data_IF_568355362155
#
_entry.id   IF_568355362155
#
_cell.length_a   1.000
_cell.length_b   1.000
_cell.length_c   1.000
_cell.angle_alpha   90.00
_cell.angle_beta   90.00
_cell.angle_gamma   90.00
#
_symmetry.space_group_name_H-M   'P 1'
#
loop_
_entity.id
_entity.type
_entity.pdbx_description
1 polymer ?
#
# COMPACT_ATOMS: atom_id res chain seq x y z
N UNK A 1 9.42 -13.40 -58.73
CA UNK A 1 10.05 -14.31 -57.80
C UNK A 1 10.37 -14.04 -56.17
N UNK A 2 9.62 -14.62 -55.37
CA UNK A 2 9.48 -14.29 -53.81
C UNK A 2 10.19 -15.16 -53.01
N UNK A 3 11.57 -13.95 -52.40
CA UNK A 3 12.87 -14.22 -51.67
C UNK A 3 11.94 -14.84 -50.63
N UNK A 4 11.98 -16.50 -50.10
CA UNK A 4 11.93 -17.52 -48.79
C UNK A 4 12.48 -16.68 -47.59
N UNK A 5 11.56 -16.03 -46.91
CA UNK A 5 11.90 -15.18 -45.30
C UNK A 5 11.95 -16.54 -44.66
N UNK A 6 12.78 -17.58 -44.22
CA UNK A 6 12.71 -18.56 -43.23
C UNK A 6 13.63 -18.74 -42.80
N UNK A 7 14.97 -18.56 -42.91
CA UNK A 7 15.83 -19.08 -42.60
C UNK A 7 16.70 -18.43 -41.72
N UNK A 8 16.95 -19.39 -40.21
CA UNK A 8 17.60 -19.04 -39.12
C UNK A 8 19.05 -18.79 -38.93
N UNK A 9 19.39 -17.93 -39.48
CA UNK A 9 20.98 -17.46 -39.26
C UNK A 9 21.44 -16.67 -37.97
N UNK A 10 22.04 -17.29 -37.17
CA UNK A 10 22.58 -16.75 -35.64
C UNK A 10 23.77 -17.55 -35.59
N UNK A 11 24.81 -16.68 -35.30
CA UNK A 11 26.24 -17.63 -34.94
C UNK A 11 26.28 -16.93 -33.26
N UNK A 12 26.72 -18.10 -32.58
CA UNK A 12 27.10 -18.00 -31.18
C UNK A 12 28.71 -18.49 -31.50
N UNK A 13 29.40 -16.89 -30.81
CA UNK A 13 30.51 -17.13 -30.18
C UNK A 13 30.90 -17.25 -28.88
N UNK A 14 31.34 -18.48 -28.31
CA UNK A 14 31.46 -18.97 -26.90
C UNK A 14 33.35 -18.59 -26.75
N UNK A 15 33.47 -17.49 -26.25
CA UNK A 15 35.11 -17.38 -26.09
C UNK A 15 35.60 -18.72 -25.37
N UNK A 16 36.78 -18.77 -25.86
CA UNK A 16 37.74 -20.13 -24.83
C UNK A 16 37.68 -19.90 -23.78
N UNK A 17 37.93 -18.72 -23.11
CA UNK A 17 38.00 -17.88 -22.00
C UNK A 17 36.65 -18.27 -21.14
N UNK A 18 35.38 -18.54 -21.80
CA UNK A 18 34.20 -18.43 -20.97
C UNK A 18 34.01 -19.50 -20.01
N UNK A 19 34.58 -20.43 -19.32
CA UNK A 19 34.32 -21.24 -18.35
C UNK A 19 35.21 -20.66 -16.89
N UNK A 20 36.75 -20.11 -17.34
CA UNK A 20 37.60 -19.74 -16.50
C UNK A 20 36.54 -18.25 -16.10
N UNK A 21 36.32 -17.46 -17.05
CA UNK A 21 35.32 -16.06 -16.41
C UNK A 21 34.62 -16.47 -15.76
N UNK A 22 33.49 -17.35 -16.20
CA UNK A 22 32.11 -17.69 -15.10
C UNK A 22 32.40 -18.40 -14.00
N UNK A 23 33.36 -19.14 -13.82
CA UNK A 23 34.19 -19.99 -12.45
C UNK A 23 34.73 -18.73 -11.54
N UNK A 24 35.27 -17.41 -12.26
CA UNK A 24 35.70 -16.38 -11.20
C UNK A 24 34.99 -15.21 -11.52
N UNK A 25 33.15 -15.43 -11.57
CA UNK A 25 32.69 -14.27 -11.45
C UNK A 25 32.40 -13.24 -12.11
N UNK A 26 33.64 -13.64 -13.25
CA UNK A 26 33.59 -12.27 -14.20
C UNK A 26 32.84 -12.24 -16.12
N UNK A 27 31.63 -11.45 -15.94
CA UNK A 27 30.45 -11.03 -16.82
C UNK A 27 30.80 -10.85 -17.64
N UNK A 28 31.75 -9.78 -18.05
CA UNK A 28 32.13 -8.92 -19.25
C UNK A 28 32.44 -9.86 -19.99
N UNK A 29 31.84 -9.57 -21.51
CA UNK A 29 32.46 -10.50 -22.91
C UNK A 29 31.82 -11.69 -22.60
N UNK A 30 31.56 -12.13 -21.87
CA UNK A 30 31.29 -13.58 -22.18
C UNK A 30 30.69 -14.26 -23.26
N UNK A 31 29.83 -13.68 -24.19
CA UNK A 31 29.00 -14.02 -25.29
C UNK A 31 29.17 -12.79 -25.91
N UNK A 32 29.12 -13.49 -27.47
CA UNK A 32 28.93 -12.80 -28.54
C UNK A 32 27.65 -13.46 -30.00
N UNK A 33 26.58 -12.61 -29.77
CA UNK A 33 25.53 -13.29 -30.95
C UNK A 33 25.46 -12.45 -31.85
N UNK A 34 25.63 -13.21 -32.83
CA UNK A 34 25.73 -12.35 -33.83
C UNK A 34 24.71 -12.88 -34.68
N UNK A 35 23.50 -12.16 -35.26
CA UNK A 35 22.03 -12.30 -35.80
C UNK A 35 21.57 -11.63 -37.41
N UNK A 36 21.54 -12.48 -38.17
CA UNK A 36 20.91 -11.77 -39.56
C UNK A 36 19.76 -10.51 -39.46
N UNK A 37 19.68 -9.11 -39.86
CA UNK A 37 19.00 -8.25 -39.37
C UNK A 37 17.49 -8.78 -40.55
N UNK A 38 17.43 -9.95 -40.99
CA UNK A 38 16.35 -10.34 -41.81
C UNK A 38 15.70 -11.59 -41.47
N UNK A 39 16.26 -12.12 -39.28
CA UNK A 39 15.87 -13.33 -39.00
C UNK A 39 14.50 -12.82 -37.94
N UNK A 40 13.74 -13.05 -38.31
CA UNK A 40 12.52 -12.75 -37.12
C UNK A 40 12.42 -13.82 -35.89
N UNK A 41 13.48 -14.61 -35.98
CA UNK A 41 13.61 -15.79 -34.76
C UNK A 41 15.06 -15.21 -34.19
N UNK A 42 15.80 -14.43 -33.88
CA UNK A 42 16.33 -13.86 -33.33
C UNK A 42 15.98 -13.80 -31.43
N UNK A 43 15.03 -13.32 -31.25
CA UNK A 43 14.32 -13.79 -29.53
C UNK A 43 14.37 -15.31 -29.70
N UNK A 44 14.02 -16.38 -30.45
CA UNK A 44 13.92 -17.12 -29.67
C UNK A 44 15.21 -18.30 -29.75
N UNK A 45 16.00 -18.02 -29.97
CA UNK A 45 17.57 -18.49 -29.78
C UNK A 45 18.02 -17.38 -28.93
N UNK A 46 18.27 -16.35 -28.61
CA UNK A 46 18.82 -15.62 -27.80
C UNK A 46 18.28 -15.51 -26.22
N UNK A 47 16.66 -15.96 -25.81
CA UNK A 47 16.25 -16.34 -25.01
C UNK A 47 16.45 -17.21 -23.56
N UNK A 48 16.49 -18.80 -24.56
CA UNK A 48 17.37 -19.68 -24.00
C UNK A 48 18.71 -19.56 -23.56
N UNK A 49 19.27 -18.63 -24.18
CA UNK A 49 21.17 -18.59 -24.21
C UNK A 49 20.81 -17.96 -23.21
N UNK A 50 20.40 -17.16 -23.01
CA UNK A 50 20.45 -15.90 -22.16
C UNK A 50 20.23 -16.21 -20.63
N UNK A 51 19.07 -16.81 -20.56
CA UNK A 51 19.09 -17.80 -18.96
C UNK A 51 19.97 -19.12 -18.71
N UNK A 52 20.46 -19.61 -20.23
CA UNK A 52 21.14 -20.87 -19.21
C UNK A 52 22.20 -20.21 -18.27
N UNK A 53 23.00 -18.56 -19.03
CA UNK A 53 24.01 -18.27 -18.79
C UNK A 53 23.91 -17.70 -17.74
N UNK A 54 22.78 -16.83 -17.40
CA UNK A 54 22.00 -16.22 -15.93
C UNK A 54 22.08 -17.07 -14.98
N UNK A 55 21.40 -18.14 -15.03
CA UNK A 55 21.36 -19.68 -14.18
C UNK A 55 22.70 -20.03 -13.57
N UNK A 56 23.64 -20.13 -14.62
CA UNK A 56 25.33 -20.31 -14.37
C UNK A 56 25.89 -19.15 -13.48
N UNK A 57 25.64 -17.99 -14.03
CA UNK A 57 26.01 -16.90 -13.21
C UNK A 57 25.48 -16.70 -11.94
N UNK A 58 24.34 -16.70 -11.57
CA UNK A 58 23.69 -16.83 -10.05
C UNK A 58 24.21 -18.01 -9.47
N UNK A 59 24.53 -18.87 -10.36
CA UNK A 59 25.27 -20.23 -9.56
C UNK A 59 26.65 -19.80 -8.85
N UNK A 60 27.19 -19.58 -9.71
CA UNK A 60 28.66 -18.73 -9.09
C UNK A 60 28.86 -18.07 -8.20
N UNK A 61 27.85 -16.95 -8.25
CA UNK A 61 27.84 -16.04 -7.83
C UNK A 61 27.91 -15.85 -6.27
N UNK A 62 26.48 -16.97 -6.38
CA UNK A 62 25.73 -17.25 -4.57
C UNK A 62 26.74 -18.23 -4.30
N UNK A 63 27.83 -19.12 -4.47
CA UNK A 63 28.68 -19.47 -4.48
C UNK A 63 29.67 -18.60 -3.64
N UNK A 64 30.19 -17.80 -4.53
CA UNK A 64 31.15 -16.90 -4.48
C UNK A 64 31.27 -16.15 -2.98
N UNK A 65 29.71 -15.59 -2.75
CA UNK A 65 29.61 -15.05 -1.74
C UNK A 65 28.59 -15.56 -0.36
N UNK A 66 28.78 -16.77 -0.64
CA UNK A 66 28.94 -17.92 0.65
C UNK A 66 29.42 -18.06 1.44
N UNK A 67 31.07 -18.35 0.02
CA UNK A 67 32.41 -18.44 0.39
C UNK A 67 32.87 -17.63 1.39
N UNK A 68 32.59 -16.44 0.73
CA UNK A 68 33.24 -14.89 1.16
C UNK A 68 32.74 -14.92 2.63
N UNK A 69 31.29 -14.64 3.02
CA UNK A 69 30.68 -14.59 3.90
C UNK A 69 31.07 -15.85 5.11
N UNK A 70 31.37 -17.03 4.68
CA UNK A 70 31.49 -17.60 5.55
C UNK A 70 33.37 -17.27 6.22
N UNK A 71 33.85 -17.24 5.29
CA UNK A 71 35.49 -16.67 5.52
C UNK A 71 35.16 -15.68 6.25
N UNK A 72 34.53 -14.32 6.45
CA UNK A 72 34.60 -13.63 7.64
C UNK A 72 33.92 -13.73 8.94
N UNK A 73 33.12 -15.04 8.67
CA UNK A 73 32.77 -15.76 9.85
C UNK A 73 33.72 -16.70 10.44
N UNK A 74 35.24 -16.76 9.98
CA UNK A 74 35.61 -17.70 10.34
C UNK A 74 35.42 -18.70 10.30
N UNK A 75 35.06 -19.54 9.63
CA UNK A 75 34.42 -20.92 9.33
C UNK A 75 34.93 -21.44 7.75
N UNK A 76 35.51 -22.92 7.97
CA UNK A 76 35.89 -23.11 6.59
C UNK A 76 35.12 -23.25 5.50
N UNK A 77 35.02 -23.00 4.19
CA UNK A 77 33.93 -23.64 3.10
C UNK A 77 34.76 -24.42 2.46
N UNK A 78 34.38 -25.95 2.77
CA UNK A 78 35.14 -26.72 1.81
C UNK A 78 34.41 -27.47 0.57
N UNK A 79 35.25 -27.90 0.19
CA UNK A 79 34.86 -28.75 -1.93
C UNK A 79 33.79 -29.32 -1.54
N UNK A 80 33.50 -29.70 0.15
CA UNK A 80 32.38 -30.73 -0.06
C UNK A 80 31.23 -29.91 0.19
N UNK A 81 31.10 -28.92 0.65
CA UNK A 81 29.89 -27.82 1.07
C UNK A 81 29.74 -27.25 -0.46
N UNK A 82 30.68 -26.55 -1.39
CA UNK A 82 30.55 -26.67 -2.79
C UNK A 82 29.74 -27.26 -3.64
N UNK A 83 29.65 -28.36 -3.57
CA UNK A 83 29.27 -29.64 -4.08
C UNK A 83 27.97 -29.75 -3.78
N UNK A 84 27.84 -29.82 -2.18
CA UNK A 84 26.68 -29.92 -1.95
C UNK A 84 25.48 -28.78 -1.81
N UNK A 85 26.07 -27.07 -1.75
CA UNK A 85 25.65 -26.32 -2.47
C UNK A 85 24.89 -25.93 -4.02
N UNK A 86 26.01 -26.58 -4.76
CA UNK A 86 25.20 -26.74 -6.22
C UNK A 86 24.49 -27.90 -6.50
N UNK A 87 24.11 -28.89 -6.10
CA UNK A 87 23.28 -29.47 -6.13
C UNK A 87 21.93 -29.21 -5.67
N UNK A 88 22.11 -28.72 -4.64
CA UNK A 88 20.53 -27.91 -3.82
C UNK A 88 19.91 -26.81 -4.45
N UNK A 89 21.35 -25.57 -5.34
CA UNK A 89 20.63 -25.06 -6.23
C UNK A 89 19.96 -25.88 -7.60
N UNK A 90 20.64 -26.87 -8.01
CA UNK A 90 19.95 -27.33 -8.87
C UNK A 90 18.69 -27.94 -9.11
N UNK A 91 18.34 -28.39 -7.53
CA UNK A 91 17.00 -28.98 -7.26
C UNK A 91 16.06 -27.91 -7.25
N UNK A 92 16.38 -26.82 -6.62
CA UNK A 92 15.69 -25.89 -6.64
C UNK A 92 15.24 -25.09 -8.19
N UNK A 93 15.94 -25.47 -9.20
CA UNK A 93 15.53 -25.25 -10.45
C UNK A 93 14.54 -25.89 -11.30
N UNK A 94 14.75 -26.78 -10.74
CA UNK A 94 14.37 -28.27 -11.46
C UNK A 94 12.88 -28.46 -10.76
N UNK A 95 12.60 -27.80 -9.62
CA UNK A 95 10.85 -27.95 -8.26
C UNK A 95 10.66 -26.79 -8.25
N UNK A 96 11.10 -25.71 -8.58
CA UNK A 96 10.86 -24.54 -8.24
C UNK A 96 11.44 -24.37 -6.52
N UNK A 97 11.52 -22.98 -6.17
CA UNK A 97 11.75 -22.57 -5.11
C UNK A 97 10.50 -22.28 -4.50
N UNK A 98 9.68 -22.97 -2.94
CA UNK A 98 8.95 -22.19 -2.05
C UNK A 98 9.74 -20.91 -1.46
N UNK A 99 9.63 -20.12 -1.90
CA UNK A 99 10.28 -18.86 -1.45
C UNK A 99 9.72 -18.39 0.20
N UNK A 100 10.01 -18.25 0.55
CA UNK A 100 9.68 -18.01 2.51
C UNK A 100 10.18 -16.92 2.73
N UNK A 101 9.57 -15.82 2.28
CA UNK A 101 9.87 -14.38 2.50
C UNK A 101 9.64 -14.27 4.13
N UNK A 102 10.98 -14.61 5.12
CA UNK A 102 11.16 -13.85 6.57
C UNK A 102 11.73 -12.81 5.86
N UNK A 103 10.59 -12.09 6.41
CA UNK A 103 11.09 -10.53 6.81
C UNK A 103 11.65 -10.06 8.14
N UNK A 104 12.94 -10.14 8.04
CA UNK A 104 13.72 -10.02 8.94
C UNK A 104 13.97 -8.14 8.77
N UNK A 105 12.85 -7.51 10.02
CA UNK A 105 13.39 -5.99 9.94
C UNK A 105 14.26 -6.09 10.87
N UNK A 106 15.55 -5.39 10.09
CA UNK A 106 16.98 -5.39 11.04
C UNK A 106 16.41 -3.67 11.67
N UNK A 107 16.48 -3.58 12.77
CA UNK A 107 16.34 -2.35 13.75
C UNK A 107 17.24 -1.58 13.55
N UNK A 108 17.42 -0.65 13.07
CA UNK A 108 17.80 0.76 12.53
C UNK A 108 16.90 1.29 11.72
N UNK A 109 16.12 1.80 12.07
CA UNK A 109 15.43 3.02 10.85
C UNK A 109 13.72 3.02 11.51
N UNK A 110 13.46 3.96 11.56
CA UNK A 110 12.55 4.60 12.33
C UNK A 110 11.22 4.03 11.68
N UNK A 111 10.43 3.10 12.42
CA UNK A 111 9.18 2.91 12.40
C UNK A 111 8.61 2.99 11.00
N UNK A 112 8.54 2.32 9.94
CA UNK A 112 7.66 2.18 8.68
C UNK A 112 6.36 1.50 10.06
N UNK A 113 5.40 2.55 10.26
CA UNK A 113 4.06 2.04 11.02
C UNK A 113 3.82 0.70 10.32
N UNK A 114 3.37 -0.27 11.25
CA UNK A 114 2.85 -1.85 10.91
C UNK A 114 1.38 -1.36 10.05
N UNK A 115 1.32 -1.12 8.93
CA UNK A 115 0.32 -1.39 8.05
C UNK A 115 -0.23 -2.14 8.55
N UNK A 116 -1.71 -1.62 9.58
CA UNK A 116 -2.92 -2.51 9.69
C UNK A 116 -3.50 -3.36 9.25
N UNK A 117 -2.56 -4.57 8.36
CA UNK A 117 -3.04 -5.07 7.10
C UNK A 117 -4.48 -4.76 6.31
N UNK A 118 -5.22 -5.54 5.66
CA UNK A 118 -6.01 -4.83 4.73
C UNK A 118 -7.03 -4.22 5.49
N UNK A 119 -7.18 -4.20 6.78
CA UNK A 119 -8.01 -4.04 7.52
C UNK A 119 -7.74 -2.44 7.92
N UNK A 120 -6.62 -2.15 7.97
CA UNK A 120 -6.27 -0.97 8.19
C UNK A 120 -6.51 0.06 7.23
N UNK A 121 -6.09 -0.59 5.96
CA UNK A 121 -6.63 -0.49 4.43
C UNK A 121 -8.00 0.84 4.30
N UNK A 122 -8.80 -0.56 4.72
CA UNK A 122 -10.06 -0.32 4.79
C UNK A 122 -10.61 0.71 5.62
N UNK A 123 -10.33 0.26 6.65
CA UNK A 123 -10.80 1.90 7.75
C UNK A 123 -9.90 3.06 7.15
N UNK A 124 -8.57 3.30 6.75
CA UNK A 124 -8.43 4.86 6.50
C UNK A 124 -9.45 5.01 4.95
N UNK A 125 -9.59 4.35 3.96
CA UNK A 125 -10.41 4.85 3.32
C UNK A 125 -11.97 4.82 3.37
N UNK A 126 -12.36 4.51 4.46
CA UNK A 126 -13.60 4.22 4.71
C UNK A 126 -13.81 5.81 5.99
N UNK A 127 -12.69 5.94 6.51
CA UNK A 127 -12.57 6.90 6.92
C UNK A 127 -12.69 8.72 6.38
N UNK A 128 -12.20 8.55 5.24
CA UNK A 128 -11.81 9.43 3.77
C UNK A 128 -13.46 9.76 3.45
N UNK A 129 -14.02 8.53 2.82
CA UNK A 129 -15.51 8.71 2.59
C UNK A 129 -16.31 9.00 3.24
N UNK A 130 -16.63 8.78 4.49
CA UNK A 130 -17.07 9.14 5.37
C UNK A 130 -17.68 10.75 6.11
N UNK A 131 -16.24 11.34 5.28
CA UNK A 131 -16.28 13.21 5.50
C UNK A 131 -16.92 13.20 4.57
N UNK A 132 -16.85 12.89 2.78
CA UNK A 132 -17.33 13.43 1.72
C UNK A 132 -19.15 13.31 2.22
N UNK A 133 -18.92 11.93 2.45
CA UNK A 133 -20.82 11.88 2.83
C UNK A 133 -21.42 13.04 3.75
N UNK A 134 -20.49 12.62 5.19
CA UNK A 134 -21.19 14.27 6.32
C UNK A 134 -21.15 15.14 5.64
N UNK A 135 -20.36 15.94 5.09
CA UNK A 135 -20.77 16.90 3.91
C UNK A 135 -21.78 17.12 3.15
N UNK A 136 -21.77 15.77 2.58
CA UNK A 136 -23.36 15.99 1.06
C UNK A 136 -24.44 15.66 2.22
N UNK A 137 -24.47 14.95 3.10
CA UNK A 137 -25.66 14.72 3.51
C UNK A 137 -26.30 15.74 4.90
N UNK A 138 -25.13 16.87 4.99
CA UNK A 138 -25.53 18.10 5.67
C UNK A 138 -26.35 19.49 4.95
N UNK A 139 -26.45 19.11 4.09
CA UNK A 139 -27.64 19.91 2.91
C UNK A 139 -29.01 20.23 3.63
N UNK A 140 -29.28 19.27 5.13
CA UNK A 140 -30.59 19.81 6.07
C UNK A 140 -30.37 20.98 6.47
N UNK A 141 -28.73 20.94 7.07
CA UNK A 141 -28.74 22.31 7.78
C UNK A 141 -28.28 23.65 7.11
N UNK A 142 -28.77 23.55 5.73
CA UNK A 142 -28.74 24.94 5.02
C UNK A 142 -30.40 24.79 4.98
N UNK A 143 -30.96 24.03 4.78
CA UNK A 143 -32.81 23.76 5.00
C UNK A 143 -33.46 24.59 6.06
N UNK A 144 -32.85 23.86 7.25
CA UNK A 144 -33.60 24.55 8.46
C UNK A 144 -33.02 26.22 8.94
N UNK A 145 -32.10 26.58 7.93
CA UNK A 145 -31.78 27.91 7.50
C UNK A 145 -32.73 28.89 7.02
N UNK A 146 -33.65 28.17 6.32
CA UNK A 146 -34.59 28.87 5.61
C UNK A 146 -35.51 29.19 6.21
N UNK A 147 -35.88 30.75 6.55
CA UNK A 147 -37.38 31.58 7.30
C UNK A 147 -38.62 30.66 7.47
N UNK A 148 -38.62 29.85 6.66
CA UNK A 148 -40.41 29.37 6.25
C UNK A 148 -40.03 28.21 7.54
N UNK A 149 -39.27 27.17 7.84
CA UNK A 149 -38.46 26.42 8.19
C UNK A 149 -38.64 26.71 9.87
N UNK A 150 -37.35 27.88 9.96
CA UNK A 150 -36.86 28.21 10.89
C UNK A 150 -38.23 28.57 12.15
N UNK A 151 -39.35 29.34 10.79
CA UNK A 151 -40.14 30.17 12.16
C UNK A 151 -41.28 28.99 12.72
N UNK A 152 -41.58 27.68 11.78
CA UNK A 152 -42.05 26.48 12.25
C UNK A 152 -41.05 26.02 13.64
N UNK A 153 -40.00 25.56 13.41
CA UNK A 153 -39.39 24.98 14.68
C UNK A 153 -39.25 26.01 15.49
N UNK A 154 -39.76 27.53 15.25
CA UNK A 154 -39.92 28.04 16.52
C UNK A 154 -41.62 28.06 17.05
N UNK A 155 -42.07 27.64 16.18
CA UNK A 155 -43.43 27.75 17.00
C UNK A 155 -43.97 25.89 17.77
N UNK A 156 -42.63 25.05 17.60
CA UNK A 156 -42.94 23.90 18.06
C UNK A 156 -42.43 23.75 19.38
N UNK A 157 -42.24 25.07 19.90
CA UNK A 157 -41.02 24.89 21.41
C UNK A 157 -39.82 24.20 21.70
N UNK A 158 -38.96 23.28 20.34
CA UNK A 158 -38.28 22.62 20.19
C UNK A 158 -36.99 23.79 20.17
N UNK A 159 -36.01 23.41 21.18
CA UNK A 159 -34.56 23.85 20.94
C UNK A 159 -33.96 23.58 19.58
N UNK A 160 -33.33 24.82 19.14
CA UNK A 160 -32.62 24.65 17.88
C UNK A 160 -31.15 23.89 18.02
N UNK A 161 -30.83 23.65 18.50
CA UNK A 161 -29.78 22.62 18.96
C UNK A 161 -30.51 21.56 18.96
N UNK A 162 -31.57 21.06 19.90
CA UNK A 162 -32.27 19.90 20.13
C UNK A 162 -32.74 19.00 18.45
N UNK A 163 -33.01 20.23 17.27
CA UNK A 163 -33.23 20.00 16.01
C UNK A 163 -31.70 19.32 15.07
N UNK A 164 -30.85 20.31 15.60
CA UNK A 164 -29.35 20.13 15.05
C UNK A 164 -29.01 18.48 15.48
N UNK A 165 -28.82 18.48 16.69
CA UNK A 165 -28.80 17.04 17.33
C UNK A 165 -29.13 15.62 16.75
N UNK A 166 -30.30 15.54 16.42
CA UNK A 166 -31.28 14.75 16.28
C UNK A 166 -31.31 14.52 14.78
N UNK A 167 -31.03 15.43 13.76
CA UNK A 167 -30.83 15.48 12.41
C UNK A 167 -29.63 15.10 12.19
N UNK A 168 -28.58 15.68 12.96
CA UNK A 168 -27.32 15.12 12.53
C UNK A 168 -27.03 13.93 13.24
N UNK A 169 -27.89 13.36 14.11
CA UNK A 169 -27.50 12.02 14.47
C UNK A 169 -27.45 10.78 13.33
N UNK A 170 -28.91 11.07 12.91
CA UNK A 170 -29.43 10.09 11.19
C UNK A 170 -27.85 9.74 10.47
N UNK A 171 -27.07 10.85 9.77
CA UNK A 171 -25.88 9.95 9.36
C UNK A 171 -24.83 9.56 9.80
N UNK A 172 -25.21 10.41 11.03
CA UNK A 172 -23.87 9.66 11.78
C UNK A 172 -23.96 8.40 12.34
N UNK A 173 -25.39 7.59 12.65
CA UNK A 173 -25.37 6.51 12.92
C UNK A 173 -25.33 5.77 11.58
N UNK A 174 -25.40 6.21 10.74
CA UNK A 174 -24.96 5.53 9.08
C UNK A 174 -23.78 5.12 9.24
N UNK A 175 -23.06 6.33 9.75
CA UNK A 175 -21.58 5.64 9.46
C UNK A 175 -20.64 5.15 10.45
N UNK A 176 -21.71 5.37 11.81
CA UNK A 176 -21.01 4.22 12.62
C UNK A 176 -21.94 2.71 12.13
N UNK A 177 -22.94 2.31 11.12
CA UNK A 177 -23.78 1.23 11.25
C UNK A 177 -22.79 0.60 10.17
N UNK A 178 -22.27 1.61 9.03
CA UNK A 178 -21.61 0.76 8.08
C UNK A 178 -19.94 0.68 8.18
N UNK A 179 -19.71 1.20 9.39
CA UNK A 179 -17.78 0.44 9.86
C UNK A 179 -18.38 -0.73 10.21
N UNK A 180 -19.56 -0.82 10.94
CA UNK A 180 -19.22 -2.58 10.93
C UNK A 180 -19.42 -3.17 10.45
N UNK A 181 -20.45 -3.06 9.57
CA UNK A 181 -20.85 -3.63 8.42
C UNK A 181 -19.66 -4.21 7.37
N UNK A 182 -19.22 -3.17 7.08
CA UNK A 182 -18.09 -3.29 6.23
C UNK A 182 -16.37 -3.86 6.79
N UNK A 183 -16.77 -3.92 8.40
CA UNK A 183 -15.76 -4.91 8.91
C UNK A 183 -16.26 -5.99 9.20
N UNK A 184 -18.01 -6.13 9.25
CA UNK A 184 -17.93 -7.97 9.33
C UNK A 184 -17.99 -8.18 7.55
N UNK A 185 -17.79 -7.52 6.91
CA UNK A 185 -17.54 -8.04 4.87
C UNK A 185 -16.20 -8.59 5.21
N UNK A 186 -15.11 -7.63 5.29
CA UNK A 186 -13.91 -7.54 5.77
C UNK A 186 -13.51 -8.61 6.47
N UNK A 187 -14.01 -8.81 7.41
CA UNK A 187 -13.88 -10.40 8.35
C UNK A 187 -13.82 -11.41 7.43
N UNK A 188 -15.29 -11.33 6.80
CA UNK A 188 -15.64 -12.75 6.00
C UNK A 188 -15.08 -12.65 4.92
N UNK A 189 -14.59 -11.93 3.94
CA UNK A 189 -13.78 -11.68 2.91
C UNK A 189 -12.25 -12.25 3.25
N UNK A 190 -11.90 -11.61 3.79
CA UNK A 190 -10.24 -11.29 3.80
C UNK A 190 -9.80 -12.46 5.33
N UNK A 191 -10.81 -12.82 6.59
CA UNK A 191 -10.24 -14.13 7.12
C UNK A 191 -9.49 -13.06 8.29
N UNK A 192 -10.01 -11.71 7.95
CA UNK A 192 -9.53 -11.28 8.99
C UNK A 192 -10.08 -11.86 10.73
N UNK A 193 -9.62 -11.53 12.02
CA UNK A 193 -10.70 -11.26 13.15
C UNK A 193 -11.59 -10.55 13.77
N UNK A 194 -12.40 -10.31 14.01
CA UNK A 194 -13.39 -9.65 14.46
C UNK A 194 -13.17 -8.84 15.78
N UNK A 195 -12.25 -9.49 15.85
CA UNK A 195 -11.24 -8.76 17.05
C UNK A 195 -10.63 -7.40 16.63
N UNK A 196 -10.04 -7.17 15.92
CA UNK A 196 -9.44 -6.11 14.75
C UNK A 196 -10.54 -4.69 14.67
N UNK A 197 -11.80 -5.18 14.09
CA UNK A 197 -12.95 -4.11 14.14
C UNK A 197 -12.84 -3.60 15.62
N UNK A 198 -13.39 -4.48 16.82
CA UNK A 198 -13.38 -4.03 17.78
C UNK A 198 -12.38 -3.28 18.27
N UNK A 199 -11.24 -3.05 18.30
CA UNK A 199 -9.92 -2.71 18.36
C UNK A 199 -9.65 -1.20 18.26
N UNK A 200 -10.38 -0.95 16.88
CA UNK A 200 -10.38 -0.06 16.36
C UNK A 200 -11.24 0.68 16.09
N UNK A 201 -12.98 0.30 16.82
CA UNK A 201 -14.11 1.29 17.26
C UNK A 201 -14.15 2.19 18.12
N UNK A 202 -13.20 2.14 18.89
CA UNK A 202 -13.30 3.56 19.92
C UNK A 202 -12.75 5.00 18.76
N UNK A 203 -11.27 4.56 18.01
CA UNK A 203 -10.58 5.62 17.84
C UNK A 203 -11.50 6.12 15.89
N UNK A 204 -11.92 5.38 15.80
CA UNK A 204 -13.21 5.66 14.53
C UNK A 204 -14.67 5.98 15.34
N UNK A 205 -15.48 5.81 16.39
CA UNK A 205 -15.95 6.67 16.64
C UNK A 205 -15.89 8.02 17.58
N UNK A 206 -14.33 7.86 17.62
CA UNK A 206 -14.16 9.29 17.92
C UNK A 206 -13.59 10.11 16.67
N UNK A 207 -13.24 9.44 15.68
CA UNK A 207 -12.68 10.74 14.48
C UNK A 207 -14.58 11.04 14.11
N UNK A 208 -15.47 10.36 13.79
CA UNK A 208 -16.37 10.46 13.31
C UNK A 208 -17.13 11.28 14.09
N UNK A 209 -17.09 11.51 15.46
CA UNK A 209 -17.48 12.71 15.97
C UNK A 209 -17.09 14.02 15.40
N UNK A 210 -15.65 13.91 15.57
CA UNK A 210 -14.61 15.21 15.38
C UNK A 210 -15.32 15.52 14.03
N UNK A 211 -15.41 14.53 12.83
CA UNK A 211 -16.11 14.43 11.24
C UNK A 211 -17.08 15.34 11.33
N UNK A 212 -18.44 15.02 12.50
CA UNK A 212 -19.57 15.60 12.54
C UNK A 212 -19.49 17.07 13.18
N UNK A 213 -18.42 17.29 14.06
CA UNK A 213 -17.91 18.78 14.18
C UNK A 213 -17.75 19.70 12.77
N UNK A 214 -16.48 19.24 12.75
CA UNK A 214 -16.01 19.70 11.22
C UNK A 214 -17.11 19.98 10.00
N UNK A 215 -18.01 18.81 10.17
CA UNK A 215 -19.04 19.03 9.02
C UNK A 215 -20.21 20.21 9.05
N UNK A 216 -20.62 20.20 10.62
CA UNK A 216 -21.45 21.21 11.03
C UNK A 216 -20.90 22.64 11.01
N UNK A 217 -19.30 22.68 11.19
CA UNK A 217 -18.74 24.17 10.69
C UNK A 217 -18.77 24.60 8.82
N UNK A 218 -18.54 23.68 8.49
CA UNK A 218 -18.45 23.91 6.98
C UNK A 218 -20.01 24.34 6.72
N UNK A 219 -20.79 23.31 6.93
CA UNK A 219 -21.96 23.42 6.39
C UNK A 219 -22.75 24.72 7.04
N UNK A 220 -21.95 25.62 8.14
CA UNK A 220 -22.74 27.23 8.90
C UNK A 220 -21.78 28.18 7.93
N UNK A 221 -20.71 27.69 7.41
CA UNK A 221 -19.89 28.76 6.40
C UNK A 221 -20.76 28.64 5.32
N UNK A 222 -21.08 27.43 4.59
CA UNK A 222 -21.82 27.20 3.22
C UNK A 222 -23.23 28.32 3.26
N UNK A 223 -23.55 29.09 2.04
CA UNK A 223 -24.49 30.04 1.84
C UNK A 223 -25.90 29.18 1.06
N UNK A 224 -25.33 28.19 0.36
CA UNK A 224 -25.83 27.30 -1.04
C UNK A 224 -25.36 26.02 -0.44
N UNK A 225 -26.21 24.89 -1.40
CA UNK A 225 -26.02 23.67 -1.83
C UNK A 225 -25.01 23.36 -2.42
N UNK A 226 -24.93 23.71 -3.57
CA UNK A 226 -24.12 23.89 -4.57
C UNK A 226 -23.10 24.38 -4.36
N UNK A 227 -22.15 25.43 -3.01
CA UNK A 227 -21.13 25.07 -2.34
C UNK A 227 -20.63 24.21 -1.99
N UNK A 228 -21.50 23.89 -1.05
CA UNK A 228 -21.04 22.85 -0.42
C UNK A 228 -21.15 21.59 -0.81
N UNK A 229 -21.65 21.07 -1.90
CA UNK A 229 -21.15 20.19 -3.01
C UNK A 229 -19.88 20.19 -3.65
N UNK A 230 -19.47 21.78 -3.98
CA UNK A 230 -18.13 21.98 -3.92
C UNK A 230 -16.90 21.41 -3.13
N UNK A 231 -17.52 21.60 -2.16
CA UNK A 231 -16.18 21.92 -0.94
C UNK A 231 -16.21 20.59 -0.19
N UNK A 232 -17.36 19.67 -0.60
CA UNK A 232 -17.34 18.25 0.01
C UNK A 232 -16.01 17.52 -0.50
N UNK A 233 -15.41 17.27 -1.43
CA UNK A 233 -14.49 16.81 -2.70
C UNK A 233 -13.47 17.85 -2.10
N UNK A 234 -13.29 18.80 -2.17
CA UNK A 234 -11.86 19.51 -1.75
C UNK A 234 -11.61 19.08 -0.24
N UNK A 235 -12.49 19.29 0.82
CA UNK A 235 -12.28 18.90 2.22
C UNK A 235 -11.82 17.27 2.22
N UNK A 236 -12.53 16.82 1.68
CA UNK A 236 -12.20 14.79 1.39
C UNK A 236 -10.98 14.62 1.42
N UNK A 237 -10.38 15.74 0.48
CA UNK A 237 -9.25 15.32 -0.10
C UNK A 237 -8.31 16.01 0.36
N UNK A 238 -8.26 17.15 1.06
CA UNK A 238 -7.58 17.71 2.13
C UNK A 238 -7.20 16.98 3.41
N UNK A 239 -8.56 16.26 3.62
CA UNK A 239 -8.43 15.83 5.14
C UNK A 239 -7.41 14.41 5.00
N UNK A 240 -7.88 13.92 4.12
CA UNK A 240 -7.17 12.80 3.61
C UNK A 240 -6.08 12.29 3.41
N UNK A 241 -5.06 13.69 2.32
CA UNK A 241 -3.58 13.86 2.49
C UNK A 241 -3.23 14.12 3.59
N UNK A 242 -3.84 15.26 3.89
CA UNK A 242 -2.92 16.40 5.44
C UNK A 242 -3.22 15.26 6.82
N UNK A 243 -3.74 14.67 6.91
CA UNK A 243 -3.92 13.62 8.15
C UNK A 243 -3.17 12.26 7.97
N UNK A 244 -2.61 11.90 6.66
CA UNK A 244 -2.06 10.78 6.19
C UNK A 244 -3.21 9.66 5.98
N UNK A 245 -4.64 9.82 5.66
CA UNK A 245 -5.13 8.58 5.72
C UNK A 245 -4.91 7.68 4.19
N UNK A 246 -4.81 8.89 3.18
CA UNK A 246 -4.35 7.77 1.70
C UNK A 246 -2.98 7.33 1.20
N UNK A 247 -2.15 7.96 1.97
CA UNK A 247 -0.66 7.74 2.46
C UNK A 247 0.45 8.46 3.74
N UNK A 248 1.32 7.77 4.26
CA UNK A 248 2.02 8.51 5.52
C UNK A 248 2.72 9.61 4.82
N UNK A 249 2.83 10.90 5.62
CA UNK A 249 3.34 12.22 5.63
C UNK A 249 4.45 12.12 5.79
N UNK A 250 5.88 12.36 4.52
CA UNK A 250 7.06 12.52 4.55
C UNK A 250 7.38 13.35 5.44
N UNK A 251 8.73 12.40 5.96
CA UNK A 251 9.25 13.17 7.23
C UNK A 251 9.85 14.24 6.75
N UNK A 252 10.07 15.00 5.50
CA UNK A 252 10.93 16.34 5.29
C UNK A 252 9.08 16.84 5.48
N UNK A 253 8.06 16.68 5.57
CA UNK A 253 6.93 17.76 5.72
C UNK A 253 6.64 18.23 7.14
N UNK A 254 7.66 18.73 7.73
CA UNK A 254 7.32 18.93 9.54
C UNK A 254 6.16 19.55 9.47
N UNK A 255 5.92 21.27 8.78
CA UNK A 255 5.02 22.07 8.62
C UNK A 255 3.42 21.53 8.38
N UNK A 256 3.30 20.48 7.98
CA UNK A 256 1.87 19.45 7.87
C UNK A 256 2.03 18.47 8.38
N UNK A 257 2.80 18.09 9.10
CA UNK A 257 2.74 17.43 10.32
C UNK A 257 2.24 18.35 12.03
N UNK A 258 3.28 19.07 11.99
CA UNK A 258 2.40 20.24 12.82
C UNK A 258 0.59 20.19 12.88
N UNK A 259 0.53 20.86 11.37
CA UNK A 259 -0.63 21.30 11.16
C UNK A 259 -1.93 19.91 11.19
N UNK A 260 -1.32 18.89 10.96
CA UNK A 260 -2.00 17.44 11.05
C UNK A 260 -2.45 17.24 11.97
N UNK A 261 -1.81 17.63 13.08
CA UNK A 261 -1.85 16.74 14.75
C UNK A 261 -3.84 17.50 14.95
N UNK A 262 -4.14 18.58 14.78
CA UNK A 262 -5.61 18.90 14.82
C UNK A 262 -6.44 18.65 13.75
N UNK A 263 -6.85 17.45 13.41
CA UNK A 263 -6.78 16.93 12.27
C UNK A 263 -7.33 15.45 12.98
N UNK A 264 -8.57 15.09 12.88
CA UNK A 264 -8.91 13.96 13.89
C UNK A 264 -8.45 12.76 12.62
N UNK A 265 -8.47 12.84 11.59
CA UNK A 265 -7.94 11.80 10.27
C UNK A 265 -6.44 11.33 10.90
N UNK A 266 -5.45 12.28 11.60
CA UNK A 266 -4.45 11.92 12.10
C UNK A 266 -4.33 11.34 13.19
N UNK A 267 -5.14 11.32 14.59
CA UNK A 267 -5.27 10.51 15.10
C UNK A 267 -5.82 9.08 15.04
N UNK A 268 -6.87 8.78 14.04
CA UNK A 268 -7.06 7.44 13.31
C UNK A 268 -5.50 6.88 12.88
N UNK A 269 -5.41 7.73 12.34
CA UNK A 269 -4.01 7.07 11.39
C UNK A 269 -2.58 6.57 12.60
N UNK A 270 -2.52 7.52 13.83
CA UNK A 270 -1.87 7.04 14.25
C UNK A 270 -2.03 6.16 15.09
N UNK A 271 -3.17 6.05 15.92
CA UNK A 271 -4.04 4.30 16.35
C UNK A 271 -3.86 3.24 15.48
N UNK A 272 -3.44 3.02 14.18
CA UNK A 272 -2.76 1.64 13.80
C UNK A 272 -2.05 1.71 13.65
N UNK A 273 -0.94 2.75 14.10
CA UNK A 273 0.94 2.74 14.57
C UNK A 273 1.28 2.16 15.49
N UNK A 274 0.30 2.71 16.73
CA UNK A 274 0.78 2.48 18.08
C UNK A 274 -0.83 1.63 18.43
N UNK A 275 -0.74 0.43 18.79
CA UNK A 275 -1.70 0.32 19.51
C UNK A 275 -1.97 0.87 20.77
N UNK A 276 -3.40 1.01 21.30
CA UNK A 276 -3.73 1.45 22.68
C UNK A 276 -2.81 1.21 23.93
N UNK A 277 -1.92 0.17 24.10
CA UNK A 277 -1.37 -0.24 25.17
C UNK A 277 -0.06 0.36 25.33
N UNK A 278 0.15 1.61 24.54
CA UNK A 278 0.97 2.48 24.52
C UNK A 278 0.83 4.11 25.07
N UNK A 279 -0.21 4.44 25.00
CA UNK A 279 -0.86 5.46 26.25
C UNK A 279 -0.60 5.23 27.97
#
# INVERSE_FOLDING_TARGET
>A
MRLRQDRLEAVIIIPADFSEKIGRAEFRNTLKLFVSPSSQAAATVSEPLVNAVMMLWVQEYAIDQTAAFLHEQSKEYSEADERLQRSGMDAVWESGALIRVQNIVTDQGETAAADGGSYGFFVRWYGVLCLFYLIVSATWVLDTGKRSLRSRIGQTGVSRWGVMLTTGAAPLTLCIAGYFIGGAVCASLIGTSFTDAMSTAIPVLLYLLGLMGITLLTASLAKSTMQLMFLAPLLTFLNGMLSGLFTPLPEWAYVLEVLSRGLPGRWLARSFAAPLSSL
#
